data_IF_954534977764
#
_entry.id   IF_954534977764
#
_cell.length_a   1.000
_cell.length_b   1.000
_cell.length_c   1.000
_cell.angle_alpha   90.00
_cell.angle_beta   90.00
_cell.angle_gamma   90.00
#
_symmetry.space_group_name_H-M   'P 1'
#
loop_
_entity.id
_entity.type
_entity.pdbx_description
1 polymer ?
#
# COMPACT_ATOMS: atom_id res chain seq x y z
N UNK A 1 10.05 12.68 -18.09
CA UNK A 1 9.54 11.71 -16.67
C UNK A 1 9.00 12.82 -15.38
N UNK A 2 9.67 13.32 -15.38
CA UNK A 2 9.30 14.83 -13.81
C UNK A 2 8.02 15.61 -14.48
N UNK A 3 8.55 15.91 -15.75
CA UNK A 3 7.42 16.86 -16.21
C UNK A 3 6.01 15.99 -16.54
N UNK A 4 5.54 14.80 -16.83
CA UNK A 4 4.58 14.11 -17.11
C UNK A 4 4.01 13.92 -15.38
N UNK A 5 4.62 13.93 -14.65
CA UNK A 5 3.75 13.69 -12.81
C UNK A 5 3.37 15.13 -12.49
N UNK A 6 3.52 16.25 -13.46
CA UNK A 6 2.98 17.77 -12.84
C UNK A 6 1.41 18.26 -12.92
N UNK A 7 0.97 17.14 -14.17
CA UNK A 7 -0.58 17.34 -14.26
C UNK A 7 -1.28 16.74 -13.31
N UNK A 8 -1.04 15.52 -12.33
CA UNK A 8 -1.59 15.25 -11.54
C UNK A 8 -1.32 15.27 -10.10
N UNK A 9 0.08 16.32 -10.06
CA UNK A 9 0.68 16.37 -8.52
C UNK A 9 -0.39 18.27 -8.47
N UNK A 10 -0.63 19.15 -10.08
CA UNK A 10 -1.27 20.22 -9.90
C UNK A 10 -3.11 20.07 -9.31
N UNK A 11 -3.11 18.47 -10.23
CA UNK A 11 -4.78 18.37 -10.26
C UNK A 11 -5.01 17.80 -8.65
N UNK A 12 -4.16 17.29 -7.81
CA UNK A 12 -4.43 16.73 -6.68
C UNK A 12 -4.08 18.26 -5.25
N UNK A 13 -3.48 18.98 -5.63
CA UNK A 13 -3.11 19.91 -5.08
C UNK A 13 -4.25 21.25 -5.38
N UNK A 14 -4.54 21.27 -6.40
CA UNK A 14 -6.05 22.03 -6.45
C UNK A 14 -7.53 21.23 -5.69
N UNK A 15 -7.26 20.03 -5.82
CA UNK A 15 -8.41 19.34 -5.42
C UNK A 15 -8.38 19.04 -3.54
N UNK A 16 -6.93 18.83 -2.98
CA UNK A 16 -6.63 19.39 -1.70
C UNK A 16 -7.34 21.03 -1.02
N UNK A 17 -7.14 21.45 -2.09
CA UNK A 17 -7.59 23.16 -1.47
C UNK A 17 -9.31 22.89 -1.70
N UNK A 18 -9.87 21.87 -1.86
CA UNK A 18 -11.81 21.75 -1.51
C UNK A 18 -11.56 20.87 -0.44
N UNK A 19 -11.02 20.21 -0.05
CA UNK A 19 -11.22 18.95 0.46
C UNK A 19 -11.19 19.60 1.93
N UNK A 20 -12.59 19.56 2.60
CA UNK A 20 -13.04 19.83 4.05
C UNK A 20 -11.93 19.40 5.08
N UNK A 21 -11.60 20.29 6.35
CA UNK A 21 -10.18 19.40 7.41
C UNK A 21 -11.18 18.33 7.88
N UNK A 22 -10.42 17.75 8.65
CA UNK A 22 -10.86 16.70 9.56
C UNK A 22 -11.49 17.12 10.70
N UNK A 23 -12.80 16.78 10.31
CA UNK A 23 -13.32 16.59 11.75
C UNK A 23 -12.88 16.45 13.53
N UNK A 24 -11.92 15.76 13.52
CA UNK A 24 -10.88 15.60 14.33
C UNK A 24 -10.69 16.45 14.78
N UNK A 25 -9.54 17.15 13.98
CA UNK A 25 -8.57 18.32 13.88
C UNK A 25 -9.54 19.54 14.05
N UNK A 26 -10.75 19.64 13.76
CA UNK A 26 -11.61 20.82 14.29
C UNK A 26 -11.98 20.76 15.60
N UNK A 27 -12.28 19.87 16.00
CA UNK A 27 -12.79 19.46 17.54
C UNK A 27 -11.54 19.78 18.39
N UNK A 28 -10.36 19.45 17.70
CA UNK A 28 -9.06 19.75 18.34
C UNK A 28 -8.69 20.89 18.70
N UNK A 29 -8.70 21.76 17.78
CA UNK A 29 -8.89 23.39 17.52
C UNK A 29 -9.78 24.04 18.84
N UNK A 30 -10.79 23.52 18.98
CA UNK A 30 -12.26 24.11 19.88
C UNK A 30 -12.95 25.12 18.42
N UNK A 31 -12.90 24.61 17.03
CA UNK A 31 -14.06 24.77 16.18
C UNK A 31 -15.15 23.70 15.99
N UNK A 32 -15.46 23.50 16.96
CA UNK A 32 -17.00 22.53 16.88
C UNK A 32 -18.20 22.81 16.00
N UNK A 33 -18.31 23.69 15.71
CA UNK A 33 -19.54 24.48 14.77
C UNK A 33 -19.57 23.81 14.00
N UNK A 34 -17.72 23.87 12.82
CA UNK A 34 -16.92 23.62 11.61
C UNK A 34 -17.27 22.60 11.95
N UNK A 35 -16.44 21.30 12.75
CA UNK A 35 -17.02 20.05 12.67
C UNK A 35 -17.99 19.25 12.28
N UNK A 36 -19.04 20.04 13.35
CA UNK A 36 -20.55 19.44 12.68
C UNK A 36 -20.78 20.24 11.20
N UNK A 37 -20.47 20.75 10.55
CA UNK A 37 -20.78 21.40 9.30
C UNK A 37 -20.09 20.07 8.63
N UNK A 38 -19.18 19.43 8.96
CA UNK A 38 -18.06 18.74 7.85
C UNK A 38 -18.94 17.00 8.31
N UNK A 39 -19.21 16.82 9.44
CA UNK A 39 -19.60 15.90 9.85
C UNK A 39 -21.02 15.39 9.53
N UNK A 40 -22.06 16.40 9.11
CA UNK A 40 -23.35 16.55 8.58
C UNK A 40 -23.31 15.87 7.41
N UNK A 41 -21.91 16.72 6.17
CA UNK A 41 -21.48 16.08 4.88
C UNK A 41 -21.47 14.82 4.68
N UNK A 42 -20.84 14.52 5.54
CA UNK A 42 -20.26 13.26 5.66
C UNK A 42 -20.84 11.40 5.77
N UNK A 43 -21.03 12.05 7.08
CA UNK A 43 -21.74 10.75 7.75
C UNK A 43 -23.20 10.87 7.92
N UNK A 44 -24.14 12.47 8.27
CA UNK A 44 -25.41 12.53 8.58
C UNK A 44 -25.84 12.12 10.09
N UNK A 45 -26.92 11.93 10.43
CA UNK A 45 -27.36 11.17 11.02
C UNK A 45 -26.91 12.32 12.67
N UNK A 46 -26.54 11.90 14.05
CA UNK A 46 -26.69 12.84 15.28
C UNK A 46 -25.26 12.81 15.58
N UNK A 47 -25.09 13.94 14.65
CA UNK A 47 -23.54 14.64 14.63
C UNK A 47 -23.49 15.37 15.96
N UNK A 48 -23.85 15.05 16.54
CA UNK A 48 -23.81 16.02 18.39
C UNK A 48 -23.13 15.06 18.98
N UNK A 49 -23.87 13.62 18.48
CA UNK A 49 -23.46 12.76 19.82
C UNK A 49 -21.90 12.58 18.97
N UNK A 50 -21.96 12.18 18.14
CA UNK A 50 -20.26 11.98 17.12
C UNK A 50 -19.25 12.80 17.92
N UNK A 51 -19.95 13.92 17.38
CA UNK A 51 -18.70 15.32 18.40
C UNK A 51 -18.49 15.05 19.75
N UNK A 52 -19.46 14.80 20.75
CA UNK A 52 -18.82 14.81 21.99
C UNK A 52 -18.23 13.28 22.31
N UNK A 53 -18.05 12.29 21.04
CA UNK A 53 -17.22 10.99 21.34
C UNK A 53 -16.19 11.49 20.96
N UNK A 54 -15.88 12.10 20.36
CA UNK A 54 -14.23 12.79 19.24
C UNK A 54 -13.74 13.74 20.33
N UNK A 55 -14.69 14.72 21.06
CA UNK A 55 -14.24 15.16 22.36
C UNK A 55 -14.07 14.65 23.29
N UNK A 56 -14.63 13.74 23.62
CA UNK A 56 -13.78 12.66 24.76
C UNK A 56 -12.42 12.40 24.38
N UNK A 57 -12.44 11.68 23.04
CA UNK A 57 -11.36 10.85 22.65
C UNK A 57 -10.24 12.01 22.81
N UNK A 58 -9.93 13.15 21.84
CA UNK A 58 -9.36 14.08 21.55
C UNK A 58 -8.61 14.84 23.28
N UNK A 59 -9.67 14.99 24.04
CA UNK A 59 -9.12 15.18 25.66
C UNK A 59 -8.28 14.27 26.12
N UNK A 60 -8.48 13.20 25.45
CA UNK A 60 -7.86 11.86 26.43
C UNK A 60 -6.32 11.57 26.02
N UNK A 61 -6.46 11.80 24.28
CA UNK A 61 -5.40 12.02 23.69
C UNK A 61 -3.85 12.83 24.14
N UNK A 62 -3.32 12.40 24.50
CA UNK A 62 -1.84 12.97 24.90
C UNK A 62 -1.31 12.82 23.69
N UNK A 63 -0.07 13.68 23.44
CA UNK A 63 0.57 14.23 22.39
C UNK A 63 1.25 12.65 21.92
N UNK A 64 1.26 11.87 20.53
CA UNK A 64 1.77 10.33 20.57
C UNK A 64 3.32 11.12 20.25
N UNK A 65 3.81 10.25 21.46
CA UNK A 65 5.55 10.38 21.55
C UNK A 65 6.21 8.73 21.24
N UNK A 66 7.64 9.26 20.52
CA UNK A 66 8.19 7.68 19.69
C UNK A 66 9.08 7.24 21.13
N UNK A 67 8.59 7.64 22.29
CA UNK A 67 8.48 6.62 23.45
C UNK A 67 7.69 6.08 23.77
N UNK A 68 5.93 6.07 23.13
CA UNK A 68 5.00 5.34 23.50
C UNK A 68 5.37 4.22 22.37
N UNK A 69 5.94 4.05 21.42
CA UNK A 69 6.40 2.81 20.67
C UNK A 69 7.66 1.69 21.39
N UNK A 70 8.41 2.48 22.85
CA UNK A 70 8.55 1.34 23.86
C UNK A 70 8.12 0.78 24.77
N UNK A 71 7.82 -0.62 24.63
CA UNK A 71 7.13 -1.44 25.95
C UNK A 71 7.86 -0.87 27.05
N UNK A 72 7.24 -0.64 28.59
CA UNK A 72 7.51 -0.92 29.65
C UNK A 72 8.89 -1.41 29.86
N UNK A 73 9.28 -2.78 29.06
CA UNK A 73 10.21 -3.76 29.48
C UNK A 73 11.68 -3.22 28.48
N UNK A 74 11.48 -2.36 28.07
CA UNK A 74 12.59 -1.38 27.00
C UNK A 74 12.89 -2.13 25.88
N UNK A 75 11.54 -2.49 24.90
CA UNK A 75 11.79 -2.92 23.74
C UNK A 75 11.09 -2.20 22.97
N UNK A 76 11.03 -2.44 21.71
CA UNK A 76 9.78 -1.93 20.82
C UNK A 76 8.41 -2.62 20.93
N UNK A 77 7.11 -2.35 20.90
CA UNK A 77 5.85 -3.27 20.42
C UNK A 77 5.72 -3.59 20.03
N UNK A 78 5.18 -5.18 20.24
CA UNK A 78 4.83 -6.58 19.42
C UNK A 78 4.21 -5.76 17.97
N UNK A 79 3.37 -4.92 17.83
CA UNK A 79 2.74 -4.73 17.08
C UNK A 79 3.65 -3.80 15.91
N UNK A 80 4.67 -3.20 16.46
CA UNK A 80 5.60 -2.34 15.59
C UNK A 80 6.52 -3.35 15.21
N UNK A 81 7.48 -4.08 15.54
CA UNK A 81 7.69 -5.48 15.41
C UNK A 81 7.22 -6.62 13.94
N UNK A 82 5.96 -6.70 14.10
CA UNK A 82 4.72 -6.91 13.07
C UNK A 82 4.83 -6.05 11.44
N UNK A 83 4.58 -4.50 12.26
CA UNK A 83 4.56 -3.74 10.97
C UNK A 83 5.88 -3.82 10.56
N UNK A 84 7.25 -4.03 11.30
CA UNK A 84 8.37 -3.66 10.72
C UNK A 84 8.64 -4.86 9.96
N UNK A 85 8.26 -6.17 10.28
CA UNK A 85 8.85 -7.42 9.74
C UNK A 85 7.56 -7.51 8.37
N UNK A 86 6.35 -7.17 8.26
CA UNK A 86 5.82 -6.86 7.54
C UNK A 86 6.37 -6.27 6.07
N UNK A 87 6.54 -4.88 6.60
CA UNK A 87 7.23 -3.99 5.44
C UNK A 87 8.34 -4.60 4.81
N UNK A 88 9.59 -5.54 5.86
CA UNK A 88 10.52 -5.97 5.26
C UNK A 88 10.36 -6.93 4.59
N UNK A 89 9.39 -7.74 4.82
CA UNK A 89 8.80 -9.08 3.98
C UNK A 89 8.09 -8.55 2.55
N UNK A 90 7.45 -7.29 2.55
CA UNK A 90 7.16 -6.87 1.43
C UNK A 90 7.73 -6.55 0.25
N UNK A 91 9.08 -5.76 1.12
CA UNK A 91 10.35 -5.66 0.14
C UNK A 91 11.16 -6.98 -0.64
N UNK A 92 11.58 -8.16 0.34
CA UNK A 92 12.60 -9.01 0.35
C UNK A 92 11.13 -10.15 -1.05
N UNK A 93 9.93 -10.01 -1.11
CA UNK A 93 9.82 -10.82 -1.99
C UNK A 93 9.83 -10.08 -3.94
N UNK A 94 10.63 -9.28 -3.35
CA UNK A 94 11.50 -8.62 -4.91
C UNK A 94 10.50 -7.86 -5.49
N UNK A 95 9.14 -7.41 -5.18
CA UNK A 95 8.45 -6.21 -6.44
C UNK A 95 8.97 -5.84 -7.21
N UNK A 96 10.21 -4.71 -6.58
CA UNK A 96 10.52 -3.94 -7.54
C UNK A 96 11.60 -4.51 -8.57
N UNK A 97 12.07 -5.79 -7.98
CA UNK A 97 12.88 -6.83 -8.64
C UNK A 97 11.88 -6.63 -9.93
N UNK A 98 10.99 -7.26 -10.04
CA UNK A 98 9.91 -8.34 -10.51
C UNK A 98 9.35 -6.91 -11.70
N UNK A 99 8.86 -5.28 -11.33
CA UNK A 99 8.48 -4.29 -11.75
C UNK A 99 9.59 -3.51 -12.70
N UNK A 100 11.18 -3.30 -11.86
CA UNK A 100 11.98 -2.61 -12.52
C UNK A 100 13.01 -3.26 -13.91
N UNK A 101 12.72 -4.84 -13.76
CA UNK A 101 13.78 -5.77 -14.71
C UNK A 101 12.67 -6.67 -15.51
N UNK A 102 11.63 -6.23 -15.54
CA UNK A 102 10.55 -6.99 -16.09
C UNK A 102 10.79 -7.42 -17.49
N UNK A 103 11.15 -6.26 -18.21
CA UNK A 103 11.52 -6.39 -19.67
C UNK A 103 13.01 -7.54 -19.74
N UNK A 104 14.00 -6.95 -19.02
CA UNK A 104 14.91 -7.97 -18.99
C UNK A 104 14.80 -9.09 -18.75
N UNK A 105 14.16 -9.87 -17.84
CA UNK A 105 13.54 -10.96 -17.74
C UNK A 105 12.87 -11.39 -18.12
N UNK A 106 11.95 -10.53 -19.30
CA UNK A 106 11.12 -11.63 -20.40
C UNK A 106 12.16 -11.43 -21.86
N UNK A 107 13.05 -10.70 -21.83
CA UNK A 107 14.26 -10.92 -22.93
C UNK A 107 15.16 -11.97 -22.47
N UNK A 108 15.35 -12.41 -21.15
CA UNK A 108 16.06 -13.65 -20.95
C UNK A 108 14.95 -15.05 -21.17
N UNK A 109 13.96 -14.77 -21.34
CA UNK A 109 12.94 -16.02 -21.53
C UNK A 109 12.65 -16.01 -22.85
N UNK A 110 13.29 -15.19 -23.82
CA UNK A 110 13.56 -15.52 -25.81
C UNK A 110 12.09 -14.30 -26.00
N UNK A 111 11.86 -13.40 -25.03
CA UNK A 111 10.37 -12.72 -25.11
C UNK A 111 10.68 -11.25 -25.96
N UNK A 112 11.05 -10.71 -27.77
CA UNK A 112 11.28 -9.89 -28.14
C UNK A 112 11.02 -8.53 -27.89
N UNK A 113 11.49 -7.78 -28.08
CA UNK A 113 11.71 -5.93 -27.64
C UNK A 113 10.34 -5.56 -28.10
N UNK A 114 9.29 -6.05 -29.42
CA UNK A 114 8.27 -5.44 -29.39
C UNK A 114 7.41 -5.67 -28.64
N UNK A 115 7.40 -7.31 -27.73
CA UNK A 115 6.35 -7.47 -27.10
C UNK A 115 6.48 -7.01 -25.68
N UNK A 116 7.62 -6.23 -24.92
CA UNK A 116 7.97 -5.81 -23.74
C UNK A 116 6.71 -4.65 -23.67
N UNK A 117 6.80 -3.32 -24.26
CA UNK A 117 5.58 -2.91 -23.97
C UNK A 117 4.56 -3.27 -23.63
N UNK A 118 4.13 -4.26 -24.56
CA UNK A 118 2.69 -4.97 -24.23
C UNK A 118 2.65 -5.50 -22.74
N UNK A 119 3.95 -6.43 -22.67
CA UNK A 119 3.68 -7.24 -21.57
C UNK A 119 3.84 -5.99 -20.17
N UNK A 120 4.63 -4.94 -19.66
CA UNK A 120 4.58 -4.04 -19.32
C UNK A 120 3.21 -3.77 -18.78
N UNK A 121 2.44 -3.43 -19.77
CA UNK A 121 0.53 -2.66 -20.05
C UNK A 121 -0.01 -3.65 -19.16
N UNK A 122 0.13 -4.79 -19.64
CA UNK A 122 -0.41 -6.23 -18.94
C UNK A 122 -0.21 -6.31 -17.91
N UNK A 123 0.97 -6.59 -17.17
CA UNK A 123 1.67 -6.44 -15.81
C UNK A 123 0.57 -5.35 -14.90
N UNK A 124 0.64 -3.74 -15.91
CA UNK A 124 0.25 -2.49 -14.78
C UNK A 124 -1.47 -2.99 -14.76
N UNK A 125 -2.02 -3.26 -15.61
CA UNK A 125 -3.92 -3.87 -15.56
C UNK A 125 -3.94 -5.11 -14.23
N UNK A 126 -3.22 -6.12 -14.60
CA UNK A 126 -3.39 -7.67 -13.69
C UNK A 126 -3.12 -6.96 -12.18
N UNK A 127 -2.02 -5.52 -12.14
CA UNK A 127 -1.39 -5.22 -11.11
C UNK A 127 -2.79 -4.54 -10.26
N UNK A 128 -3.39 -3.44 -11.03
CA UNK A 128 -4.83 -2.41 -10.80
C UNK A 128 -5.81 -3.48 -10.53
N UNK A 129 -6.16 -4.83 -11.18
CA UNK A 129 -7.07 -5.44 -11.60
C UNK A 129 -6.99 -6.42 -9.83
N UNK A 130 -5.96 -6.79 -9.41
CA UNK A 130 -5.85 -7.20 -7.94
C UNK A 130 -5.84 -6.71 -7.22
N UNK A 131 -5.40 -5.58 -7.21
CA UNK A 131 -5.34 -4.08 -6.15
C UNK A 131 -6.95 -4.36 -5.66
N UNK A 132 -7.72 -3.76 -7.18
CA UNK A 132 -9.39 -3.36 -6.81
C UNK A 132 -9.88 -5.16 -6.36
N UNK A 133 -9.84 -6.18 -6.78
CA UNK A 133 -9.94 -7.61 -5.71
C UNK A 133 -9.90 -7.49 -4.89
N UNK A 134 -8.45 -6.94 -4.36
CA UNK A 134 -8.07 -7.29 -2.76
C UNK A 134 -8.72 -6.15 -2.13
N UNK A 135 -8.64 -5.32 -2.31
CA UNK A 135 -9.29 -4.18 -1.84
C UNK A 135 -11.10 -4.53 -0.97
N UNK A 136 -11.69 -5.00 -2.66
CA UNK A 136 -13.11 -5.85 -2.23
C UNK A 136 -13.07 -6.96 -1.59
N UNK A 137 -12.14 -8.01 -1.56
CA UNK A 137 -12.58 -9.12 -0.47
C UNK A 137 -11.63 -8.91 0.87
N UNK A 138 -10.70 -7.45 1.60
CA UNK A 138 -10.00 -7.22 2.75
C UNK A 138 -11.17 -7.13 3.47
N UNK A 139 -12.56 -6.00 3.12
CA UNK A 139 -13.54 -6.29 4.11
C UNK A 139 -14.29 -7.13 4.47
N UNK A 140 -14.50 -8.33 3.92
CA UNK A 140 -15.55 -9.48 3.88
C UNK A 140 -14.47 -10.97 4.25
N UNK A 141 -13.31 -10.88 4.06
CA UNK A 141 -12.51 -11.80 4.61
C UNK A 141 -11.28 -11.70 5.70
N UNK A 142 -11.00 -10.37 5.67
CA UNK A 142 -10.32 -9.79 6.76
C UNK A 142 -8.86 -9.78 5.90
N UNK A 143 -7.75 -9.49 6.79
CA UNK A 143 -6.66 -8.85 6.75
C UNK A 143 -5.45 -10.21 6.27
N UNK A 144 -5.29 -10.54 7.22
CA UNK A 144 -4.39 -12.01 7.92
C UNK A 144 -4.81 -13.24 6.85
N UNK A 145 -6.02 -13.71 6.18
CA UNK A 145 -6.49 -15.02 5.36
C UNK A 145 -5.62 -14.11 3.79
N UNK A 146 -6.08 -13.15 3.60
CA UNK A 146 -5.60 -12.47 2.44
C UNK A 146 -3.83 -12.41 2.35
N UNK A 147 -3.30 -12.28 3.36
CA UNK A 147 -1.39 -11.92 3.62
C UNK A 147 -1.40 -13.54 3.25
N UNK A 148 -1.86 -14.40 4.34
CA UNK A 148 -1.45 -15.67 4.05
C UNK A 148 -1.51 -16.31 2.46
N UNK A 149 -2.69 -16.47 1.87
CA UNK A 149 -3.08 -16.49 0.59
C UNK A 149 -2.22 -16.01 -0.85
N UNK A 150 -1.37 -14.34 -0.36
CA UNK A 150 -0.76 -13.96 -1.35
C UNK A 150 0.50 -14.51 -1.13
N UNK A 151 1.10 -14.50 0.51
CA UNK A 151 2.46 -15.17 0.99
C UNK A 151 2.54 -17.00 0.04
N UNK A 152 1.56 -17.53 0.28
CA UNK A 152 1.45 -18.89 -0.21
C UNK A 152 1.65 -18.70 -2.01
N UNK A 153 1.05 -18.02 -2.52
CA UNK A 153 1.08 -17.91 -4.39
C UNK A 153 2.56 -17.33 -3.94
N UNK A 154 3.08 -16.32 -3.62
CA UNK A 154 4.37 -15.71 -3.93
C UNK A 154 5.55 -16.70 -4.18
N UNK A 155 5.38 -17.57 -2.81
CA UNK A 155 5.89 -18.63 -2.67
C UNK A 155 7.01 -19.85 -4.39
N UNK A 156 5.19 -20.29 -4.10
CA UNK A 156 4.80 -21.48 -5.50
C UNK A 156 5.48 -20.33 -6.71
N UNK A 157 5.20 -18.69 -6.86
CA UNK A 157 5.65 -18.37 -8.07
C UNK A 157 7.16 -18.31 -8.16
N UNK A 158 7.75 -17.31 -7.23
CA UNK A 158 9.08 -17.41 -7.24
C UNK A 158 9.88 -18.61 -7.07
N UNK A 159 9.10 -19.92 -6.14
CA UNK A 159 9.74 -21.35 -6.30
C UNK A 159 10.14 -21.69 -7.60
N UNK A 160 8.95 -21.77 -8.59
CA UNK A 160 8.78 -21.89 -9.74
C UNK A 160 9.94 -21.12 -10.83
N UNK A 161 9.84 -19.82 -10.26
CA UNK A 161 10.63 -18.64 -11.23
C UNK A 161 12.43 -18.94 -10.73
N UNK A 162 12.72 -19.41 -9.84
CA UNK A 162 14.10 -19.82 -9.23
C UNK A 162 14.20 -21.26 -10.12
N UNK A 163 13.21 -22.37 -9.98
CA UNK A 163 14.05 -23.71 -10.64
C UNK A 163 13.84 -23.55 -12.07
N UNK A 164 12.87 -22.85 -12.94
CA UNK A 164 13.06 -22.66 -13.87
C UNK A 164 14.77 -21.82 -14.46
N UNK A 165 15.13 -20.91 -13.87
CA UNK A 165 16.24 -20.46 -13.89
C UNK A 165 17.09 -20.65 -14.03
N UNK A 166 17.27 -21.83 -12.77
CA UNK A 166 18.47 -22.66 -11.95
C UNK A 166 18.21 -23.74 -12.96
N UNK A 167 17.37 -24.12 -13.84
CA UNK A 167 17.40 -25.71 -15.02
C UNK A 167 17.44 -25.12 -16.54
N UNK A 168 17.47 -23.23 -16.88
CA UNK A 168 17.95 -23.06 -17.90
C UNK A 168 19.19 -23.35 -18.45
N UNK A 169 18.90 -23.88 -19.74
CA UNK A 169 20.37 -24.06 -20.45
C UNK A 169 21.00 -22.47 -20.61
N UNK A 170 22.14 -22.79 -20.72
CA UNK A 170 22.83 -21.54 -20.95
C UNK A 170 23.56 -21.53 -21.69
N UNK A 171 23.92 -20.60 -22.73
CA UNK A 171 24.83 -20.94 -24.06
C UNK A 171 26.33 -20.88 -23.78
N UNK A 172 27.00 -21.01 -24.54
CA UNK A 172 28.44 -20.89 -23.94
C UNK A 172 29.25 -19.81 -23.51
N UNK A 173 28.41 -18.73 -23.55
CA UNK A 173 28.75 -17.20 -22.58
C UNK A 173 27.77 -16.27 -22.05
N UNK A 174 27.13 -17.83 -21.49
CA UNK A 174 26.53 -17.48 -20.04
C UNK A 174 24.96 -16.98 -20.47
N UNK A 175 24.88 -17.00 -21.62
CA UNK A 175 23.14 -16.24 -21.72
C UNK A 175 21.99 -17.64 -21.88
N UNK A 176 21.04 -17.35 -21.50
CA UNK A 176 20.01 -18.07 -21.09
C UNK A 176 19.62 -18.31 -22.49
N UNK A 177 19.30 -19.72 -23.03
CA UNK A 177 18.88 -20.30 -24.36
C UNK A 177 17.54 -20.41 -24.46
#
# INVERSE_FOLDING_TARGET
>A
MFWSAVPPAVFYGMAALTIPESPRYLVAQNREPEAANVLTKILGGNVQEKIAEIRQTVLQERRPNLSDLLSRSGGLLPIVWIGIGLSVFQQLVGINVIFYYSSVLWRAVGFSEKNSLTITVITGAVNIITTLVAIAFVDRFGRKPLLILGSIGMTITLGTLAYIFGHAATDAAGNPT
#
